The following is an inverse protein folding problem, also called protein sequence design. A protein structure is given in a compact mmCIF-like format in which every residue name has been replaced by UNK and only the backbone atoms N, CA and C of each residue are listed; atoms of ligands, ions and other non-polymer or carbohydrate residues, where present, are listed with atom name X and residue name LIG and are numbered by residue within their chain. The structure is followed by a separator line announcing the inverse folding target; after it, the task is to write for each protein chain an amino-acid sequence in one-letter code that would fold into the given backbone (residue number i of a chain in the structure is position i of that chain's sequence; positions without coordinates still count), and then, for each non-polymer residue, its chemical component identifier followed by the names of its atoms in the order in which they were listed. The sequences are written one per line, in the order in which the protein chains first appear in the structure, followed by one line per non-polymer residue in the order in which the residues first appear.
data_IF_781444661994
#
_entry.id   IF_781444661994
#
_cell.length_a   1.000
_cell.length_b   1.000
_cell.length_c   1.000
_cell.angle_alpha   90.00
_cell.angle_beta   90.00
_cell.angle_gamma   90.00
#
_symmetry.space_group_name_H-M   'P 1'
#
loop_
_entity.id
_entity.type
_entity.pdbx_description
1 polymer ?
#
# COMPACT_ATOMS: atom_id res chain seq x y z
N UNK A 1 -37.06 -13.85 -61.26
CA UNK A 1 -37.06 -13.98 -60.02
C UNK A 1 -35.17 -13.84 -60.03
N UNK A 2 -35.21 -12.50 -58.78
CA UNK A 2 -33.91 -12.16 -58.85
C UNK A 2 -32.97 -13.76 -57.83
N UNK A 3 -32.20 -13.52 -58.06
CA UNK A 3 -31.16 -14.21 -57.57
C UNK A 3 -30.76 -14.31 -56.04
N UNK A 4 -31.65 -15.54 -55.41
CA UNK A 4 -32.07 -15.60 -53.76
C UNK A 4 -30.12 -16.35 -53.64
N UNK A 5 -28.59 -15.44 -53.40
CA UNK A 5 -27.82 -15.74 -53.09
C UNK A 5 -28.09 -16.08 -51.64
N UNK A 6 -27.05 -16.61 -50.79
CA UNK A 6 -27.11 -16.19 -49.25
C UNK A 6 -25.39 -17.10 -49.02
N UNK A 7 -24.81 -16.72 -47.90
CA UNK A 7 -23.33 -17.23 -47.53
C UNK A 7 -23.81 -18.37 -46.66
N UNK A 8 -23.54 -19.54 -47.05
CA UNK A 8 -23.80 -21.23 -46.17
C UNK A 8 -22.49 -21.42 -45.11
N UNK A 9 -22.48 -20.31 -44.70
CA UNK A 9 -20.99 -20.22 -42.75
C UNK A 9 -21.94 -19.39 -42.46
N UNK A 10 -22.77 -18.67 -42.38
CA UNK A 10 -23.57 -17.97 -41.47
C UNK A 10 -25.00 -18.02 -41.70
N UNK A 11 -25.30 -18.39 -43.05
CA UNK A 11 -26.86 -18.77 -43.51
C UNK A 11 -27.91 -17.35 -43.51
N UNK A 12 -27.32 -16.07 -43.82
CA UNK A 12 -27.07 -14.99 -44.26
C UNK A 12 -27.38 -14.55 -45.78
N UNK A 13 -28.58 -13.92 -46.25
CA UNK A 13 -28.34 -13.47 -47.52
C UNK A 13 -27.25 -12.31 -47.77
N UNK A 14 -27.11 -12.15 -48.85
CA UNK A 14 -25.66 -11.30 -49.04
C UNK A 14 -26.24 -9.79 -49.84
N UNK A 15 -26.11 -8.97 -48.67
CA UNK A 15 -26.28 -7.44 -49.28
C UNK A 15 -25.33 -6.63 -49.47
N UNK A 16 -25.66 -5.33 -49.43
CA UNK A 16 -24.57 -4.01 -50.04
C UNK A 16 -23.94 -3.89 -49.07
N UNK A 17 -24.21 -4.16 -47.43
CA UNK A 17 -23.56 -4.18 -46.77
C UNK A 17 -21.93 -4.46 -46.40
N UNK A 18 -22.27 -6.19 -46.72
CA UNK A 18 -21.17 -7.12 -46.84
C UNK A 18 -20.39 -7.43 -47.89
N UNK A 19 -19.16 -7.52 -47.87
CA UNK A 19 -17.89 -7.83 -49.08
C UNK A 19 -18.41 -9.45 -49.88
N UNK A 20 -18.39 -9.67 -50.35
CA UNK A 20 -18.63 -11.13 -51.09
C UNK A 20 -17.29 -11.54 -51.75
N UNK A 21 -16.94 -12.55 -50.80
CA UNK A 21 -15.50 -13.40 -51.56
C UNK A 21 -16.14 -14.69 -52.33
N UNK A 22 -14.94 -14.79 -52.96
CA UNK A 22 -15.50 -16.13 -53.58
C UNK A 22 -13.61 -17.30 -53.90
N UNK A 23 -13.86 -18.43 -53.65
CA UNK A 23 -13.10 -19.76 -54.03
C UNK A 23 -12.60 -19.93 -55.41
N UNK A 24 -12.05 -20.28 -55.53
CA UNK A 24 -11.63 -20.84 -57.24
C UNK A 24 -12.49 -21.84 -57.35
N UNK A 25 -13.09 -22.45 -56.51
CA UNK A 25 -14.02 -23.72 -56.63
C UNK A 25 -15.57 -23.25 -57.27
N UNK A 26 -15.63 -21.99 -57.21
CA UNK A 26 -16.68 -21.22 -57.49
C UNK A 26 -17.82 -20.88 -56.64
N UNK A 27 -17.75 -21.83 -54.99
CA UNK A 27 -18.29 -20.62 -53.73
C UNK A 27 -18.35 -19.09 -53.18
N UNK A 28 -19.45 -19.18 -53.18
CA UNK A 28 -19.13 -17.66 -52.51
C UNK A 28 -19.30 -17.41 -50.91
N UNK A 29 -19.08 -16.83 -50.24
CA UNK A 29 -19.62 -16.44 -48.55
C UNK A 29 -18.89 -14.92 -48.63
N UNK A 30 -19.51 -14.56 -47.63
CA UNK A 30 -18.90 -13.15 -47.01
C UNK A 30 -17.51 -12.97 -46.57
N UNK A 31 -16.86 -12.44 -47.10
CA UNK A 31 -15.23 -12.45 -46.42
C UNK A 31 -14.80 -12.36 -45.20
N UNK A 32 -15.82 -11.94 -44.20
CA UNK A 32 -15.20 -11.97 -42.96
C UNK A 32 -15.82 -13.52 -42.36
N UNK A 33 -16.91 -14.25 -43.14
CA UNK A 33 -17.09 -15.46 -42.62
C UNK A 33 -16.04 -16.65 -43.44
N UNK A 34 -15.26 -16.28 -44.29
CA UNK A 34 -14.69 -16.65 -45.01
C UNK A 34 -13.30 -16.49 -44.17
N UNK A 35 -12.51 -15.85 -43.72
CA UNK A 35 -11.43 -15.17 -43.50
C UNK A 35 -11.67 -16.09 -42.04
N UNK A 36 -12.69 -16.09 -41.16
CA UNK A 36 -12.80 -16.62 -39.75
C UNK A 36 -12.28 -17.60 -40.05
N UNK A 37 -12.94 -18.61 -41.21
CA UNK A 37 -13.45 -20.35 -41.32
C UNK A 37 -11.76 -20.31 -41.50
N UNK A 38 -11.12 -19.66 -42.20
CA UNK A 38 -9.35 -20.16 -42.32
C UNK A 38 -8.63 -19.97 -41.15
N UNK A 39 -9.08 -19.34 -40.34
CA UNK A 39 -7.94 -19.04 -39.22
C UNK A 39 -8.39 -19.78 -38.37
N UNK A 40 -9.74 -20.90 -38.54
CA UNK A 40 -10.16 -21.50 -37.29
C UNK A 40 -9.90 -23.07 -38.05
N UNK A 41 -9.81 -23.16 -39.28
CA UNK A 41 -9.87 -24.64 -39.74
C UNK A 41 -7.99 -24.89 -39.68
N UNK A 42 -7.35 -26.64 -39.63
CA UNK A 42 -6.14 -26.39 -39.54
C UNK A 42 -5.77 -26.68 -41.35
N UNK A 43 -6.35 -26.74 -41.83
CA UNK A 43 -6.15 -26.49 -43.44
C UNK A 43 -7.69 -25.93 -44.50
N UNK A 44 -6.44 -24.67 -45.24
CA UNK A 44 -7.31 -23.81 -45.84
C UNK A 44 -7.92 -24.73 -46.84
N UNK A 45 -9.65 -24.87 -46.91
CA UNK A 45 -10.49 -25.61 -47.43
C UNK A 45 -11.81 -24.67 -47.60
N UNK A 46 -12.30 -25.44 -48.90
CA UNK A 46 -13.41 -24.33 -49.35
C UNK A 46 -14.69 -24.96 -48.15
N UNK A 47 -15.40 -23.85 -47.20
CA UNK A 47 -16.86 -24.67 -46.70
C UNK A 47 -17.49 -26.02 -46.94
N UNK A 48 -17.89 -25.73 -48.53
CA UNK A 48 -18.90 -26.53 -48.72
C UNK A 48 -18.12 -27.48 -49.61
N UNK A 49 -17.44 -27.69 -50.77
CA UNK A 49 -16.73 -29.00 -51.29
C UNK A 49 -15.53 -29.15 -50.36
N UNK A 50 -14.88 -28.66 -49.55
CA UNK A 50 -14.03 -29.05 -48.80
C UNK A 50 -12.32 -28.91 -49.66
N UNK A 51 -12.57 -28.47 -50.99
CA UNK A 51 -11.60 -28.36 -52.11
C UNK A 51 -10.30 -27.33 -51.40
N UNK A 52 -9.16 -27.98 -51.41
CA UNK A 52 -7.86 -27.13 -51.26
C UNK A 52 -7.41 -26.03 -51.51
N UNK A 53 -7.27 -24.87 -50.68
CA UNK A 53 -7.78 -23.21 -51.49
C UNK A 53 -6.23 -22.71 -50.74
N UNK A 54 -5.51 -22.25 -51.86
CA UNK A 54 -4.60 -21.54 -51.33
C UNK A 54 -4.80 -20.00 -51.50
N UNK A 55 -4.06 -18.87 -50.68
CA UNK A 55 -4.18 -17.43 -50.61
C UNK A 55 -4.26 -16.89 -51.61
N UNK A 56 -3.76 -17.37 -52.70
CA UNK A 56 -3.63 -16.54 -53.87
C UNK A 56 -4.45 -17.31 -55.10
N UNK A 57 -5.42 -17.89 -54.52
CA UNK A 57 -6.83 -18.26 -55.23
C UNK A 57 -8.12 -18.27 -54.70
N UNK A 58 -8.01 -16.69 -54.08
CA UNK A 58 -9.50 -16.39 -53.33
C UNK A 58 -9.62 -14.78 -53.75
N UNK A 59 -10.81 -14.98 -54.42
CA UNK A 59 -11.35 -12.88 -54.68
C UNK A 59 -11.81 -12.72 -53.43
N UNK A 60 -11.14 -11.72 -52.55
CA UNK A 60 -12.05 -11.36 -51.25
C UNK A 60 -12.74 -10.15 -51.67
N UNK A 61 -13.38 -9.53 -53.03
CA UNK A 61 -14.62 -9.09 -53.25
C UNK A 61 -15.07 -8.99 -54.85
N UNK A 62 -16.12 -9.61 -54.44
CA UNK A 62 -16.81 -9.52 -56.20
C UNK A 62 -17.62 -8.60 -55.84
N UNK A 63 -17.72 -7.27 -57.42
CA UNK A 63 -18.83 -6.28 -57.58
C UNK A 63 -19.75 -7.27 -58.78
N UNK A 64 -20.87 -6.82 -58.01
CA UNK A 64 -21.89 -6.91 -59.12
C UNK A 64 -22.53 -5.95 -59.50
N UNK A 65 -22.66 -5.75 -60.55
CA UNK A 65 -22.99 -4.78 -61.70
C UNK A 65 -24.61 -5.47 -61.71
N UNK A 66 -25.52 -4.77 -60.15
CA UNK A 66 -27.10 -5.49 -60.20
C UNK A 66 -27.53 -3.82 -61.41
N UNK A 67 -28.23 -4.12 -62.55
CA UNK A 67 -28.60 -3.01 -62.94
C UNK A 67 -29.98 -2.68 -62.46
N UNK A 68 -29.83 -1.54 -62.10
CA UNK A 68 -30.76 -0.63 -60.84
C UNK A 68 -31.80 -0.83 -60.31
N UNK A 69 -31.91 -1.11 -59.11
CA UNK A 69 -33.08 -1.37 -58.03
C UNK A 69 -34.39 -0.56 -58.91
N UNK A 70 -35.33 -1.17 -59.63
CA UNK A 70 -36.96 -1.00 -59.62
C UNK A 70 -37.15 -0.25 -58.16
N UNK A 71 -37.50 0.99 -58.25
CA UNK A 71 -37.46 2.36 -57.35
C UNK A 71 -38.63 1.82 -56.47
N UNK A 72 -38.27 1.12 -55.33
CA UNK A 72 -39.03 0.52 -54.41
C UNK A 72 -39.59 1.79 -53.79
N UNK A 73 -41.21 1.98 -54.09
CA UNK A 73 -42.15 3.00 -53.90
C UNK A 73 -42.01 3.02 -52.24
N UNK A 74 -41.39 3.92 -52.32
CA UNK A 74 -40.95 4.34 -50.40
C UNK A 74 -42.38 4.71 -50.07
N UNK A 75 -43.22 3.54 -49.41
CA UNK A 75 -44.85 4.35 -48.94
C UNK A 75 -44.61 5.35 -47.68
N UNK A 76 -44.88 6.63 -47.97
CA UNK A 76 -44.72 8.10 -46.93
C UNK A 76 -44.91 7.46 -45.69
N UNK A 77 -45.70 6.49 -44.87
CA UNK A 77 -46.42 6.02 -43.84
C UNK A 77 -45.00 5.12 -43.62
N UNK A 78 -44.86 4.10 -44.18
CA UNK A 78 -43.29 3.31 -44.04
C UNK A 78 -42.29 4.37 -43.05
N UNK A 79 -41.81 5.51 -43.88
CA UNK A 79 -41.13 6.31 -43.47
C UNK A 79 -41.52 7.15 -42.41
N UNK A 80 -42.22 7.56 -42.18
CA UNK A 80 -43.10 8.10 -40.85
C UNK A 80 -43.22 7.37 -39.73
N UNK A 81 -43.74 6.20 -39.85
CA UNK A 81 -43.16 4.99 -38.78
C UNK A 81 -41.90 4.80 -38.51
N UNK A 82 -41.23 4.95 -39.04
CA UNK A 82 -39.71 4.40 -39.30
C UNK A 82 -38.96 6.05 -38.31
N UNK A 83 -39.76 7.57 -38.81
CA UNK A 83 -39.22 8.28 -38.37
C UNK A 83 -40.10 8.76 -36.78
N UNK A 84 -40.83 8.04 -36.63
CA UNK A 84 -42.20 8.34 -35.22
C UNK A 84 -41.23 7.03 -33.96
N UNK A 85 -40.58 5.74 -34.62
CA UNK A 85 -40.08 5.22 -33.97
C UNK A 85 -38.35 5.93 -33.36
N UNK A 86 -37.80 6.19 -34.32
CA UNK A 86 -36.20 7.03 -33.92
C UNK A 86 -36.63 7.63 -32.97
N UNK A 87 -38.03 8.77 -32.75
CA UNK A 87 -38.02 9.79 -32.22
C UNK A 87 -38.42 9.33 -30.74
N UNK A 88 -39.30 8.51 -30.73
CA UNK A 88 -39.39 7.93 -29.35
C UNK A 88 -38.15 7.43 -28.56
N UNK A 89 -37.62 6.96 -29.50
CA UNK A 89 -35.93 5.98 -29.03
C UNK A 89 -34.77 7.24 -28.42
N UNK A 90 -35.36 8.03 -29.42
CA UNK A 90 -34.51 9.01 -29.32
C UNK A 90 -34.50 10.29 -27.73
N UNK A 91 -35.53 10.32 -27.86
CA UNK A 91 -36.22 10.73 -26.43
C UNK A 91 -35.78 10.00 -25.04
N UNK A 92 -36.21 8.64 -25.56
CA UNK A 92 -36.07 7.81 -24.25
C UNK A 92 -34.15 7.69 -24.28
N UNK A 93 -33.26 7.99 -25.18
CA UNK A 93 -32.10 7.83 -24.83
C UNK A 93 -31.26 9.40 -24.30
N UNK A 94 -32.37 10.63 -24.35
CA UNK A 94 -31.74 11.50 -23.67
C UNK A 94 -32.12 11.61 -22.46
N UNK A 95 -33.32 10.83 -22.10
CA UNK A 95 -33.68 11.16 -20.71
C UNK A 95 -32.68 10.32 -19.95
N UNK A 96 -32.29 8.99 -20.77
CA UNK A 96 -31.18 7.84 -19.92
C UNK A 96 -29.98 8.97 -19.71
N UNK A 97 -29.71 9.90 -20.83
CA UNK A 97 -28.35 10.25 -20.75
C UNK A 97 -28.39 11.61 -20.14
N UNK A 98 -29.63 12.15 -19.30
CA UNK A 98 -30.15 13.16 -18.20
C UNK A 98 -29.54 12.51 -16.83
N UNK A 99 -30.34 11.22 -16.66
CA UNK A 99 -30.30 10.53 -15.55
C UNK A 99 -28.79 10.12 -15.24
N UNK A 100 -28.40 9.07 -16.23
CA UNK A 100 -26.77 9.29 -15.93
C UNK A 100 -25.64 10.32 -15.85
N UNK A 101 -26.00 11.40 -16.22
CA UNK A 101 -25.09 12.80 -16.15
C UNK A 101 -25.35 13.01 -14.57
N UNK A 102 -26.52 13.33 -13.94
CA UNK A 102 -26.88 13.58 -13.08
C UNK A 102 -26.30 12.58 -12.07
N UNK A 103 -26.33 11.39 -11.99
CA UNK A 103 -25.52 10.63 -11.31
C UNK A 103 -24.09 10.78 -11.02
N UNK A 104 -23.27 10.83 -12.53
CA UNK A 104 -21.78 11.39 -12.61
C UNK A 104 -21.54 12.76 -11.70
N UNK A 105 -22.51 13.81 -11.62
CA UNK A 105 -22.44 14.55 -10.99
C UNK A 105 -22.23 14.86 -9.21
N UNK A 106 -23.60 13.62 -8.94
CA UNK A 106 -23.56 13.56 -7.71
C UNK A 106 -22.69 12.91 -7.05
N UNK A 107 -21.50 11.84 -8.13
CA UNK A 107 -20.81 10.92 -7.88
C UNK A 107 -18.79 11.85 -7.65
N UNK A 108 -19.22 12.72 -9.00
CA UNK A 108 -18.21 14.11 -8.29
C UNK A 108 -17.99 14.84 -7.23
N UNK A 109 -18.97 15.27 -6.75
CA UNK A 109 -19.51 16.09 -5.49
C UNK A 109 -18.60 14.91 -4.46
N UNK A 110 -19.45 13.64 -4.37
CA UNK A 110 -18.80 13.05 -3.01
C UNK A 110 -17.45 12.49 -3.17
N UNK A 111 -17.04 12.50 -4.74
CA UNK A 111 -15.30 12.48 -4.74
C UNK A 111 -14.39 13.53 -3.94
N UNK A 112 -15.12 15.18 -4.47
CA UNK A 112 -14.27 16.35 -3.90
C UNK A 112 -14.66 16.26 -2.54
N UNK A 113 -15.84 15.94 -1.74
CA UNK A 113 -15.87 15.93 -0.34
C UNK A 113 -15.06 15.05 0.11
N UNK A 114 -14.80 13.89 -0.22
CA UNK A 114 -13.64 12.46 0.10
C UNK A 114 -12.30 13.26 0.08
N UNK A 115 -12.31 13.59 -1.00
CA UNK A 115 -10.80 13.85 -1.52
C UNK A 115 -10.22 15.33 -0.08
N UNK A 116 -11.39 16.52 0.18
CA UNK A 116 -11.23 17.02 1.62
C UNK A 116 -11.20 16.33 2.67
N UNK A 117 -11.73 15.40 3.11
CA UNK A 117 -11.46 14.72 3.90
C UNK A 117 -10.43 13.52 4.67
N UNK A 118 -9.80 13.20 3.03
CA UNK A 118 -8.33 12.70 3.49
C UNK A 118 -7.22 13.38 3.72
N UNK A 119 -7.21 14.76 2.91
CA UNK A 119 -6.46 15.79 3.06
C UNK A 119 -6.36 15.95 4.48
N UNK A 120 -7.68 16.56 5.02
CA UNK A 120 -7.47 16.98 6.24
C UNK A 120 -7.03 15.51 7.56
N UNK A 121 -7.43 14.26 7.57
CA UNK A 121 -7.27 12.99 8.31
C UNK A 121 -5.62 13.23 7.83
N UNK A 122 -5.08 13.08 6.87
CA UNK A 122 -3.57 13.14 6.46
C UNK A 122 -3.18 14.63 7.36
N UNK A 123 -3.11 15.63 6.72
CA UNK A 123 -2.81 16.50 8.11
C UNK A 123 -2.50 16.22 9.58
N UNK A 124 -4.00 15.65 9.70
CA UNK A 124 -3.64 15.44 11.36
C UNK A 124 -3.07 14.36 11.98
N UNK A 125 -3.08 13.18 11.01
CA UNK A 125 -2.06 12.17 10.99
C UNK A 125 -0.72 12.61 11.42
N UNK A 126 0.14 13.40 10.22
CA UNK A 126 1.35 13.72 10.58
C UNK A 126 1.40 14.76 11.86
N UNK A 127 0.31 15.15 12.27
CA UNK A 127 0.48 16.03 13.42
C UNK A 127 1.15 15.43 14.89
N UNK A 128 0.08 14.48 14.63
CA UNK A 128 0.34 13.15 15.71
C UNK A 128 1.53 12.66 16.06
N UNK A 129 1.93 11.86 14.60
CA UNK A 129 3.45 11.67 14.58
C UNK A 129 4.29 12.34 14.89
N UNK A 130 4.36 13.54 14.58
CA UNK A 130 5.27 14.80 15.24
C UNK A 130 5.20 14.55 16.67
N UNK A 131 3.88 15.00 17.09
CA UNK A 131 3.81 14.69 18.51
C UNK A 131 4.56 13.37 19.38
N UNK A 132 3.90 12.04 18.41
CA UNK A 132 4.61 10.68 18.88
C UNK A 132 6.67 10.81 19.34
N UNK A 133 7.14 11.21 17.91
CA UNK A 133 8.37 11.41 17.91
C UNK A 133 9.00 12.11 18.91
N UNK A 134 8.51 13.67 19.58
CA UNK A 134 8.57 14.07 20.59
C UNK A 134 8.51 13.48 21.77
N UNK A 135 7.38 12.99 21.56
CA UNK A 135 7.23 12.45 23.23
C UNK A 135 7.87 11.29 23.47
N UNK A 136 8.66 10.30 22.57
CA UNK A 136 9.70 9.47 22.69
C UNK A 136 10.87 9.83 22.46
N UNK A 137 11.26 11.32 22.28
CA UNK A 137 12.35 11.76 22.69
C UNK A 137 12.65 12.48 23.90
N UNK A 138 11.64 13.02 24.40
CA UNK A 138 11.52 13.63 26.06
C UNK A 138 11.69 11.99 26.99
N UNK A 139 10.79 10.81 26.43
CA UNK A 139 11.00 9.69 27.14
C UNK A 139 12.11 9.29 27.46
N UNK A 140 13.35 9.12 26.05
CA UNK A 140 14.77 8.57 26.20
C UNK A 140 15.42 9.91 26.95
N UNK A 141 15.21 10.94 27.31
CA UNK A 141 16.15 12.16 28.11
C UNK A 141 15.37 11.79 29.47
N UNK A 142 14.43 11.81 30.13
CA UNK A 142 14.16 11.20 31.19
C UNK A 142 14.49 10.09 31.61
N UNK A 143 14.40 8.99 30.84
CA UNK A 143 14.55 7.61 31.37
C UNK A 143 16.85 7.90 31.32
N UNK A 144 17.38 8.68 30.52
CA UNK A 144 18.25 8.85 30.55
C UNK A 144 18.44 9.79 31.68
N UNK A 145 18.09 10.98 32.22
CA UNK A 145 18.37 11.64 34.08
C UNK A 145 17.51 10.83 34.81
N UNK A 146 16.97 10.25 34.49
CA UNK A 146 16.78 9.31 35.91
C UNK A 146 18.10 8.10 36.26
N UNK A 147 18.83 7.56 35.51
CA UNK A 147 19.62 6.69 35.04
C UNK A 147 20.77 7.41 36.06
N UNK A 148 21.26 8.63 35.50
CA UNK A 148 22.51 9.58 36.22
C UNK A 148 21.99 9.71 37.70
N UNK A 149 20.82 10.13 37.88
CA UNK A 149 20.79 10.90 39.43
C UNK A 149 20.54 9.69 40.26
N UNK A 150 20.07 8.25 39.40
CA UNK A 150 20.43 6.93 40.36
C UNK A 150 22.20 6.64 40.80
N UNK A 151 23.19 7.05 39.64
CA UNK A 151 24.56 6.56 40.31
C UNK A 151 25.06 8.11 40.37
N UNK A 152 24.70 9.03 41.02
CA UNK A 152 24.45 10.31 41.36
C UNK A 152 24.36 10.17 43.10
N UNK A 153 23.01 9.60 43.35
CA UNK A 153 22.79 8.88 44.54
C UNK A 153 23.33 7.77 45.56
N UNK A 154 23.71 6.62 44.32
CA UNK A 154 24.95 5.67 44.91
C UNK A 154 26.22 6.42 45.19
N UNK A 155 26.32 7.38 44.35
CA UNK A 155 28.04 8.08 44.47
C UNK A 155 27.98 8.42 45.75
N UNK A 156 27.11 9.22 45.61
CA UNK A 156 26.83 10.17 46.84
C UNK A 156 26.58 9.70 48.47
N UNK A 157 25.97 8.21 48.45
CA UNK A 157 26.02 7.20 49.40
C UNK A 157 26.96 6.73 49.63
N UNK A 158 28.24 6.27 48.95
CA UNK A 158 29.55 5.55 48.91
C UNK A 158 30.27 6.75 50.11
N UNK A 159 30.41 8.14 49.50
CA UNK A 159 31.11 9.12 49.83
C UNK A 159 30.43 9.40 51.26
N UNK A 160 29.53 9.04 51.32
CA UNK A 160 28.84 9.27 52.88
C UNK A 160 29.37 8.33 54.12
N UNK A 161 29.24 7.06 53.12
CA UNK A 161 29.98 6.23 53.94
C UNK A 161 31.31 6.36 54.28
N UNK A 162 32.41 6.51 53.39
CA UNK A 162 33.55 6.99 53.43
C UNK A 162 34.03 8.21 54.53
N UNK A 163 33.03 9.33 54.64
CA UNK A 163 33.23 10.11 55.34
C UNK A 163 32.85 9.98 56.66
N UNK A 164 32.00 9.00 56.83
CA UNK A 164 31.69 8.67 58.66
C UNK A 164 32.84 7.72 58.92
N UNK A 165 33.42 7.14 58.15
CA UNK A 165 34.59 6.32 58.51
C UNK A 165 35.55 7.18 59.10
N UNK A 166 36.20 8.25 58.33
CA UNK A 166 37.00 9.31 58.18
C UNK A 166 36.81 9.69 59.85
N UNK A 167 35.34 10.20 60.17
CA UNK A 167 34.99 10.85 61.14
C UNK A 167 35.29 10.20 62.32
N UNK A 168 34.66 8.52 62.46
CA UNK A 168 35.39 7.78 63.29
C UNK A 168 36.90 7.70 63.49
N UNK A 169 37.78 7.52 62.95
CA UNK A 169 39.23 7.25 62.57
C UNK A 169 39.26 8.84 63.66
N UNK A 170 38.86 9.96 63.00
CA UNK A 170 39.49 11.11 63.63
C UNK A 170 38.88 11.11 64.92
N UNK A 171 38.20 11.01 65.60
CA UNK A 171 36.96 10.48 67.05
C UNK A 171 38.42 10.02 67.47
N UNK A 172 38.91 8.86 67.14
CA UNK A 172 39.78 7.64 68.32
C UNK A 172 40.92 8.70 67.93
N UNK A 173 41.76 9.50 66.85
CA UNK A 173 43.00 9.78 66.94
C UNK A 173 43.10 11.13 68.01
N UNK A 174 41.83 11.78 67.95
CA UNK A 174 41.67 12.56 69.28
C UNK A 174 41.56 11.99 70.89
N UNK A 175 41.28 10.65 71.33
CA UNK A 175 40.41 10.24 71.92
C UNK A 175 41.66 9.74 73.10
N UNK A 176 41.57 9.95 74.44
CA UNK A 176 42.71 9.59 75.62
C UNK A 176 42.62 8.46 75.89
N UNK A 177 43.24 7.46 76.17
CA UNK A 177 43.75 6.21 76.31
C UNK A 177 42.57 5.52 76.99
N UNK A 178 41.57 5.96 78.03
CA UNK A 178 40.45 5.28 78.37
C UNK A 178 39.21 5.61 77.84
N UNK A 179 39.12 6.52 77.09
CA UNK A 179 37.94 6.41 76.23
C UNK A 179 37.97 5.36 75.07
N UNK A 180 39.47 5.32 74.91
CA UNK A 180 39.15 4.37 73.37
C UNK A 180 38.99 2.96 73.83
N UNK A 181 39.55 2.64 75.03
CA UNK A 181 39.16 1.54 75.87
C UNK A 181 38.05 1.37 76.01
N UNK A 182 36.61 2.15 76.56
CA UNK A 182 35.60 2.02 76.48
C UNK A 182 34.81 1.99 75.14
N UNK A 183 35.37 2.60 73.93
CA UNK A 183 34.66 2.94 73.04
C UNK A 183 34.42 1.05 71.93
N UNK A 184 35.97 0.58 72.51
CA UNK A 184 36.42 -0.82 72.03
C UNK A 184 35.26 -1.71 72.75
N UNK A 185 34.89 -1.63 74.39
CA UNK A 185 33.97 -2.35 74.77
C UNK A 185 32.69 -2.19 74.33
N UNK A 186 32.02 -0.44 73.79
CA UNK A 186 30.98 -0.43 73.18
C UNK A 186 30.88 -1.24 71.70
N UNK A 187 32.03 -1.57 71.13
CA UNK A 187 32.11 -1.93 69.62
C UNK A 187 31.44 -3.70 70.11
N UNK A 188 31.60 -4.37 71.03
CA UNK A 188 30.95 -5.59 71.57
C UNK A 188 32.07 -6.59 70.82
N UNK A 189 31.95 -7.87 70.89
CA UNK A 189 32.35 -9.08 70.24
C UNK A 189 32.13 -9.48 68.97
N UNK A 190 32.65 -9.39 68.12
CA UNK A 190 32.09 -10.01 66.78
C UNK A 190 33.06 -10.14 65.81
N UNK A 191 33.28 -10.83 64.75
CA UNK A 191 33.92 -10.48 62.88
C UNK A 191 33.30 -8.84 62.77
N UNK A 192 32.71 -8.44 62.60
CA UNK A 192 32.90 -6.88 62.15
C UNK A 192 33.51 -6.08 63.26
N UNK A 193 33.42 -6.04 64.88
CA UNK A 193 34.15 -5.34 65.39
C UNK A 193 35.85 -5.81 65.26
N UNK A 194 36.36 -6.92 64.65
CA UNK A 194 37.67 -7.22 64.61
C UNK A 194 37.91 -6.59 63.23
N UNK A 195 37.26 -6.69 62.26
CA UNK A 195 37.49 -6.04 61.39
C UNK A 195 37.98 -4.38 60.67
N UNK A 196 36.55 -3.82 62.10
CA UNK A 196 37.06 -2.74 62.01
C UNK A 196 38.02 -1.73 62.83
N UNK A 197 38.75 -3.03 64.41
CA UNK A 197 40.02 -2.79 64.43
C UNK A 197 40.92 -2.91 63.79
N UNK A 198 40.97 -3.97 63.15
CA UNK A 198 42.10 -3.90 61.95
C UNK A 198 42.30 -2.73 60.71
N UNK A 199 41.20 -2.23 60.49
CA UNK A 199 41.27 -0.82 59.40
C UNK A 199 42.21 -0.17 60.31
N UNK A 200 41.59 0.34 61.56
CA UNK A 200 42.16 1.09 62.08
C UNK A 200 43.40 1.40 62.80
N UNK A 201 43.58 0.36 63.18
CA UNK A 201 45.33 -0.68 63.21
C UNK A 201 46.65 -0.14 62.41
N UNK A 202 45.94 0.04 60.80
CA UNK A 202 46.34 -0.58 59.55
C UNK A 202 46.78 1.46 59.25
N UNK A 203 45.47 1.82 59.07
CA UNK A 203 45.32 3.39 59.22
C UNK A 203 46.43 4.33 59.88
N UNK A 204 46.34 4.45 61.52
CA UNK A 204 46.97 4.53 62.43
C UNK A 204 48.83 4.16 61.80
N UNK A 205 48.34 3.02 61.13
CA UNK A 205 50.34 2.75 60.95
C UNK A 205 50.36 3.20 59.60
N UNK A 206 49.56 3.59 58.57
CA UNK A 206 50.14 4.80 57.47
C UNK A 206 50.21 5.45 57.31
N UNK A 207 49.62 6.47 58.61
CA UNK A 207 49.93 7.67 58.97
C UNK A 207 50.99 8.13 59.83
N UNK A 208 51.13 7.05 60.61
CA UNK A 208 52.62 7.15 61.67
C UNK A 208 53.82 7.01 60.52
N UNK A 209 53.76 6.46 59.80
CA UNK A 209 54.77 6.24 58.43
C UNK A 209 54.62 7.34 57.60
N UNK A 210 53.61 7.83 57.28
CA UNK A 210 53.75 9.46 56.56
C UNK A 210 54.16 10.52 57.74
N UNK A 211 53.91 10.62 58.83
CA UNK A 211 54.38 11.42 59.27
C UNK A 211 56.44 11.88 59.72
N UNK A 212 56.38 10.33 59.49
CA UNK A 212 58.26 10.01 59.43
C UNK A 212 58.68 10.34 58.18
N UNK A 213 57.95 10.27 57.35
CA UNK A 213 58.49 11.38 55.98
C UNK A 213 58.66 12.12 55.51
N UNK A 214 58.07 13.16 56.51
CA UNK A 214 58.34 14.36 56.51
C UNK A 214 59.04 14.50 57.91
#
# INVERSE_FOLDING_TARGET
MPIRAYCTICSDFFDNSRDVAAVTCGHTFHQECLLQWFHSAPHRTCPQCRIQVSSRQIINKLFFDIGGEEETVLDPESLKNEVDRIKVSLLAKEKEKRECQGLVDSLREMLDVRNVTIQSLQKELGDMEMLCSTLKKQMKFLDNQKSETKAAKDEARKLRNKLKTMESIEVLLQAQRPEVEEMIRNMGSGQAAVEQLAIYCVSLKKKKKKKKKK
#
